data_IF_767505198770
#
_entry.id   IF_767505198770
#
_cell.length_a   1.000
_cell.length_b   1.000
_cell.length_c   1.000
_cell.angle_alpha   90.00
_cell.angle_beta   90.00
_cell.angle_gamma   90.00
#
_symmetry.space_group_name_H-M   'P 1'
#
loop_
_entity.id
_entity.type
_entity.pdbx_description
1 polymer ?
#
# COMPACT_ATOMS: atom_id res chain seq x y z
N UNK A 1 -6.41 -48.10 37.51
CA UNK A 1 -5.89 -47.44 37.32
C UNK A 1 -5.57 -46.88 35.86
N UNK A 2 -6.28 -46.21 35.18
CA UNK A 2 -5.90 -45.84 33.69
C UNK A 2 -5.15 -44.96 33.30
N UNK A 3 -4.00 -45.00 33.28
CA UNK A 3 -3.32 -44.31 33.23
C UNK A 3 -2.97 -43.18 31.60
N UNK A 4 -3.15 -41.91 32.04
CA UNK A 4 -3.42 -40.75 30.86
C UNK A 4 -2.22 -40.74 29.82
N UNK A 5 -2.55 -41.09 28.33
CA UNK A 5 -1.62 -40.25 27.14
C UNK A 5 -2.63 -40.12 26.34
N UNK A 6 -3.03 -38.74 26.81
CA UNK A 6 -3.03 -37.69 25.79
C UNK A 6 -2.06 -37.13 25.34
N UNK A 7 -1.67 -37.59 24.15
CA UNK A 7 -0.96 -36.69 23.21
C UNK A 7 -1.55 -35.27 22.68
N UNK A 8 -1.15 -34.38 23.20
CA UNK A 8 -1.30 -32.96 22.61
C UNK A 8 -0.40 -33.01 21.15
N UNK A 9 -1.09 -33.14 20.34
CA UNK A 9 -0.84 -32.65 19.15
C UNK A 9 -0.58 -31.23 18.96
N UNK A 10 0.88 -31.04 19.46
CA UNK A 10 1.13 -29.35 19.16
C UNK A 10 0.90 -29.12 17.64
N UNK A 11 -0.12 -28.68 17.39
CA UNK A 11 -0.36 -27.78 15.96
C UNK A 11 0.94 -27.11 15.33
N UNK A 12 1.86 -27.69 15.00
CA UNK A 12 2.80 -27.06 14.47
C UNK A 12 2.26 -26.40 13.24
N UNK A 13 2.38 -24.63 13.48
CA UNK A 13 1.77 -23.79 13.00
C UNK A 13 2.53 -23.79 11.43
N UNK A 14 2.23 -24.18 10.52
CA UNK A 14 2.58 -24.34 9.17
C UNK A 14 3.49 -23.14 9.01
N UNK A 15 4.84 -23.14 8.40
CA UNK A 15 5.58 -22.01 8.89
C UNK A 15 5.32 -21.25 6.93
N UNK A 16 4.65 -20.26 7.54
CA UNK A 16 4.61 -19.08 6.32
C UNK A 16 5.58 -17.99 6.42
N UNK A 17 6.54 -17.90 5.48
CA UNK A 17 7.47 -17.06 5.17
C UNK A 17 7.24 -15.56 5.28
N UNK A 18 5.86 -15.32 4.84
CA UNK A 18 5.78 -13.81 4.85
C UNK A 18 4.61 -13.70 5.50
N UNK A 19 4.69 -12.55 6.34
CA UNK A 19 3.43 -12.11 7.05
C UNK A 19 3.39 -10.60 7.19
N UNK A 20 2.56 -10.09 6.53
CA UNK A 20 1.77 -8.59 6.78
C UNK A 20 1.16 -8.23 8.28
N UNK A 21 1.40 -7.35 8.86
CA UNK A 21 0.26 -7.01 10.01
C UNK A 21 -0.25 -5.42 9.95
N UNK A 22 -1.33 -5.81 9.82
CA UNK A 22 -1.94 -4.46 10.26
C UNK A 22 -1.85 -3.64 10.79
N UNK A 23 -2.51 -2.68 10.20
CA UNK A 23 -2.67 -1.15 11.55
C UNK A 23 -3.86 -1.71 12.77
N UNK A 24 -4.44 -2.17 12.75
CA UNK A 24 -5.44 -2.96 13.48
C UNK A 24 -5.03 -4.05 14.52
N UNK A 25 -3.77 -4.47 14.05
CA UNK A 25 -3.13 -5.71 14.66
C UNK A 25 -3.51 -7.25 14.63
N UNK A 26 -4.71 -6.78 13.57
CA UNK A 26 -4.45 -8.27 12.33
C UNK A 26 -3.66 -8.41 11.63
N UNK A 27 -3.12 -9.88 11.26
CA UNK A 27 -1.84 -10.67 10.64
C UNK A 27 -2.13 -11.36 9.43
N UNK A 28 -1.75 -11.19 8.28
CA UNK A 28 -2.30 -11.84 7.03
C UNK A 28 -0.96 -12.64 7.02
N UNK A 29 -0.84 -13.67 6.68
CA UNK A 29 0.12 -14.90 6.99
C UNK A 29 0.21 -15.89 5.28
N UNK A 30 1.00 -15.82 4.52
CA UNK A 30 0.77 -16.43 3.22
C UNK A 30 2.61 -17.19 3.41
N UNK A 31 2.55 -18.58 2.20
CA UNK A 31 3.25 -19.30 1.93
C UNK A 31 4.26 -18.20 0.24
N UNK A 32 3.51 -17.43 -0.64
CA UNK A 32 3.80 -16.49 -1.09
C UNK A 32 3.43 -15.23 -0.92
N UNK A 33 4.00 -14.02 -1.30
CA UNK A 33 3.89 -12.71 -1.84
C UNK A 33 2.70 -12.62 -2.28
N UNK A 34 2.61 -13.27 -3.58
CA UNK A 34 0.82 -13.51 -3.99
C UNK A 34 -0.35 -13.68 -3.55
N UNK A 35 0.00 -14.83 -2.44
CA UNK A 35 -1.05 -15.34 -1.25
C UNK A 35 -1.38 -13.80 -0.68
N UNK A 36 0.17 -13.52 0.01
CA UNK A 36 -0.12 -12.38 0.58
C UNK A 36 -0.68 -11.24 -0.06
N UNK A 37 -0.56 -11.23 -1.06
CA UNK A 37 -1.94 -10.39 -1.74
C UNK A 37 -2.72 -10.59 -2.31
N UNK A 38 -2.88 -11.59 -2.35
CA UNK A 38 -4.79 -12.60 -2.55
C UNK A 38 -5.64 -12.35 -0.92
N UNK A 39 -4.65 -11.92 -0.07
CA UNK A 39 -5.53 -11.58 1.21
C UNK A 39 -5.63 -9.87 1.65
N UNK A 40 -4.98 -9.38 0.66
CA UNK A 40 -5.42 -7.82 0.20
C UNK A 40 -6.28 -6.87 -0.80
N UNK A 41 -5.90 -7.53 -2.05
CA UNK A 41 -6.72 -7.21 -3.56
C UNK A 41 -7.52 -8.83 -3.55
N UNK A 42 -8.81 -8.37 -3.80
CA UNK A 42 -9.92 -9.59 -4.13
C UNK A 42 -8.91 -10.53 -5.25
N UNK A 43 -9.37 -11.26 -5.67
CA UNK A 43 -9.16 -12.07 -7.00
C UNK A 43 -7.49 -12.30 -7.41
N UNK A 44 -6.92 -11.18 -6.63
CA UNK A 44 -5.39 -11.82 -6.72
C UNK A 44 -4.80 -13.23 -7.31
N UNK A 45 -5.19 -13.89 -6.71
CA UNK A 45 -4.13 -15.19 -7.22
C UNK A 45 -4.88 -16.02 -8.39
N UNK A 46 -5.96 -15.14 -8.89
CA UNK A 46 -6.95 -15.62 -10.39
C UNK A 46 -6.56 -14.99 -10.89
N UNK A 47 -5.47 -14.10 -11.01
CA UNK A 47 -5.67 -12.61 -12.32
C UNK A 47 -4.94 -13.63 -13.05
N UNK A 48 -4.99 -13.54 -14.50
CA UNK A 48 -4.65 -14.07 -15.89
C UNK A 48 -3.20 -14.34 -15.71
N UNK A 49 -2.54 -13.24 -16.06
CA UNK A 49 -1.01 -13.12 -16.18
C UNK A 49 -0.90 -11.99 -15.79
N UNK A 50 1.05 -11.79 -15.45
CA UNK A 50 1.43 -11.14 -15.32
C UNK A 50 1.00 -9.01 -15.45
N UNK A 51 0.61 -9.40 -16.38
CA UNK A 51 -0.25 -8.15 -16.82
C UNK A 51 -1.49 -7.57 -16.25
N UNK A 52 -2.29 -8.47 -15.79
CA UNK A 52 -3.44 -8.46 -15.12
C UNK A 52 -3.13 -8.59 -13.59
N UNK A 53 -2.74 -9.08 -13.38
CA UNK A 53 -1.52 -8.67 -11.82
C UNK A 53 -1.14 -7.75 -11.47
N UNK A 54 -0.41 -7.23 -12.58
CA UNK A 54 0.34 -5.78 -12.43
C UNK A 54 -1.01 -4.83 -12.55
N UNK A 55 -2.02 -4.38 -13.20
CA UNK A 55 -3.32 -3.83 -13.36
C UNK A 55 -4.03 -3.67 -12.26
N UNK A 56 -3.76 -5.12 -11.49
CA UNK A 56 -4.38 -5.18 -9.57
C UNK A 56 -3.70 -4.56 -9.18
N UNK A 57 -2.22 -4.47 -8.46
CA UNK A 57 -1.74 -3.83 -7.94
C UNK A 57 -1.97 -2.19 -8.19
N UNK A 58 -1.75 -1.62 -9.35
CA UNK A 58 -1.81 -0.54 -9.69
C UNK A 58 -3.28 0.52 -9.33
N UNK A 59 -4.69 -0.47 -9.76
CA UNK A 59 -5.98 -0.18 -9.62
C UNK A 59 -5.89 -0.12 -8.10
N UNK A 60 -5.40 -0.81 -7.29
CA UNK A 60 -5.54 -0.88 -5.64
C UNK A 60 -4.52 -0.01 -5.31
N UNK A 61 -3.27 0.36 -5.69
CA UNK A 61 -2.52 1.01 -4.74
C UNK A 61 -3.36 2.73 -5.26
N UNK A 62 -3.52 2.87 -6.54
CA UNK A 62 -4.25 4.65 -6.73
C UNK A 62 -5.65 4.58 -5.98
N UNK A 63 -6.64 3.73 -5.86
CA UNK A 63 -7.65 3.59 -4.48
C UNK A 63 -7.32 3.60 -3.49
N UNK A 64 -6.02 3.34 -2.73
CA UNK A 64 -5.66 3.23 -1.69
C UNK A 64 -4.91 4.63 -1.44
N UNK A 65 -4.07 5.46 -2.09
CA UNK A 65 -3.60 6.64 -2.37
C UNK A 65 -5.01 7.68 -2.07
N UNK A 66 -5.63 7.75 -2.83
CA UNK A 66 -6.82 8.03 -3.03
C UNK A 66 -7.69 8.36 -1.47
N UNK A 67 -7.81 7.09 -0.83
CA UNK A 67 -7.93 6.97 0.47
C UNK A 67 -7.57 7.69 1.39
N UNK A 68 -6.20 7.35 1.37
CA UNK A 68 -4.77 7.99 2.26
C UNK A 68 -5.15 9.20 2.13
N UNK A 69 -4.98 10.22 1.13
CA UNK A 69 -4.99 11.70 0.75
C UNK A 69 -6.23 12.19 1.24
N UNK A 70 -7.84 11.60 0.99
CA UNK A 70 -8.98 11.90 1.69
C UNK A 70 -9.05 12.00 3.01
N UNK A 71 -8.59 11.38 3.91
CA UNK A 71 -8.30 11.06 5.00
C UNK A 71 -7.29 12.24 5.68
N UNK A 72 -6.40 12.71 5.10
CA UNK A 72 -5.45 13.83 5.29
C UNK A 72 -5.88 15.14 5.48
N UNK A 73 -6.79 15.22 3.84
CA UNK A 73 -7.38 16.40 3.66
C UNK A 73 -8.50 16.75 4.66
N UNK A 74 -9.05 16.08 5.46
CA UNK A 74 -10.13 15.75 6.17
C UNK A 74 -9.34 16.41 7.25
N UNK A 75 -8.88 15.95 8.02
CA UNK A 75 -8.30 16.16 9.07
C UNK A 75 -7.21 17.99 8.57
N UNK A 76 -6.43 18.19 7.70
CA UNK A 76 -6.20 19.47 7.57
C UNK A 76 -7.48 20.61 7.31
N UNK A 77 -8.93 20.51 6.99
CA UNK A 77 -9.71 20.74 6.84
C UNK A 77 -10.54 21.27 8.61
N UNK A 78 -10.63 19.94 9.10
CA UNK A 78 -10.75 20.06 10.27
C UNK A 78 -10.23 21.19 11.68
N UNK A 79 -8.77 21.16 10.89
CA UNK A 79 -7.50 21.89 12.25
C UNK A 79 -7.60 23.70 11.17
N UNK A 80 -8.36 23.45 10.56
CA UNK A 80 -8.57 25.10 9.72
C UNK A 80 -7.10 25.53 8.72
N UNK A 81 -6.24 24.31 8.45
CA UNK A 81 -4.61 24.52 7.65
C UNK A 81 -5.12 24.49 6.30
N UNK A 82 -6.44 23.88 5.72
CA UNK A 82 -6.69 24.14 4.64
C UNK A 82 -6.46 25.65 3.95
N UNK A 83 -6.69 26.23 4.72
CA UNK A 83 -6.99 27.67 4.31
C UNK A 83 -5.18 28.40 4.02
N UNK A 84 -4.47 28.22 4.66
CA UNK A 84 -2.83 28.18 3.99
C UNK A 84 -2.26 27.39 2.99
N UNK A 85 -3.03 26.52 2.75
CA UNK A 85 -2.51 25.99 0.70
C UNK A 85 -2.43 26.59 -0.02
N UNK A 86 -1.07 26.56 -0.52
CA UNK A 86 -1.11 27.22 -2.26
C UNK A 86 -2.11 26.83 -3.16
N UNK A 87 -2.06 27.69 -4.04
CA UNK A 87 -3.09 26.68 -5.42
C UNK A 87 -2.24 25.64 -6.04
N UNK A 88 -1.29 26.29 -5.78
CA UNK A 88 -0.16 24.63 -6.60
C UNK A 88 -0.72 22.98 -5.50
N UNK A 89 -0.24 23.57 -4.56
CA UNK A 89 -0.64 22.41 -3.17
C UNK A 89 -2.23 21.95 -3.59
N UNK A 90 -2.72 22.59 -3.64
CA UNK A 90 -4.34 22.18 -3.78
C UNK A 90 -4.30 21.30 -4.91
N UNK A 91 -3.62 21.82 -6.26
CA UNK A 91 -3.82 20.78 -7.61
C UNK A 91 -2.84 19.57 -7.15
N UNK A 92 -2.23 19.33 -6.31
CA UNK A 92 -1.67 17.99 -6.10
C UNK A 92 -2.28 17.67 -5.01
N UNK A 93 -3.04 18.33 -4.51
CA UNK A 93 -3.84 17.31 -3.76
C UNK A 93 -5.23 16.52 -3.99
N UNK A 94 -5.68 17.31 -4.88
CA UNK A 94 -7.31 17.31 -5.11
C UNK A 94 -7.00 16.58 -6.37
N UNK A 95 -6.16 16.56 -7.62
CA UNK A 95 -5.70 15.98 -8.17
C UNK A 95 -6.25 14.13 -8.30
N UNK A 96 -6.65 13.52 -8.95
CA UNK A 96 -7.13 12.20 -9.15
C UNK A 96 -5.58 11.07 -8.85
N UNK A 97 -5.88 10.10 -8.16
CA UNK A 97 -4.40 9.80 -7.95
C UNK A 97 -4.11 8.61 -8.88
N UNK A 98 -5.14 8.40 -10.07
CA UNK A 98 -5.09 7.91 -11.48
C UNK A 98 -4.02 8.85 -12.60
N UNK A 99 -3.95 9.65 -11.97
CA UNK A 99 -3.47 10.95 -12.89
C UNK A 99 -2.57 11.15 -12.32
N UNK A 100 -1.20 11.56 -13.08
CA UNK A 100 -0.04 12.30 -12.61
C UNK A 100 0.18 13.93 -12.39
N UNK A 101 1.08 14.36 -11.52
CA UNK A 101 1.32 15.45 -11.32
C UNK A 101 2.77 15.93 -11.62
N UNK A 102 3.19 17.34 -11.86
CA UNK A 102 4.69 17.53 -12.38
C UNK A 102 4.36 19.23 -11.31
N UNK A 103 5.85 18.54 -11.14
CA UNK A 103 6.98 20.09 -10.27
C UNK A 103 7.09 19.91 -9.11
N UNK A 104 7.04 21.15 -7.46
CA UNK A 104 7.74 20.80 -6.60
C UNK A 104 6.36 20.75 -5.94
N UNK A 105 6.40 20.15 -4.69
CA UNK A 105 4.98 20.07 -3.68
C UNK A 105 5.87 20.55 -2.61
N UNK A 106 4.80 21.54 -1.60
CA UNK A 106 5.39 22.21 -0.70
C UNK A 106 4.54 22.52 0.34
N UNK A 107 2.99 21.54 0.06
CA UNK A 107 2.55 21.52 1.13
C UNK A 107 2.95 21.16 2.29
N UNK A 108 2.13 20.96 3.31
CA UNK A 108 1.77 20.57 5.05
C UNK A 108 1.94 19.15 4.92
N UNK A 109 1.66 18.53 4.14
CA UNK A 109 1.39 16.86 4.37
C UNK A 109 1.89 16.16 3.87
N UNK A 110 2.08 14.90 3.79
CA UNK A 110 3.07 13.83 2.69
C UNK A 110 1.48 13.82 1.70
N UNK A 111 2.19 13.64 -0.03
CA UNK A 111 1.66 13.53 -0.98
C UNK A 111 1.86 11.82 -1.44
N UNK A 112 0.50 11.59 -1.56
CA UNK A 112 0.70 10.04 -1.83
C UNK A 112 0.56 9.58 -3.17
N UNK A 113 1.76 9.20 -4.17
CA UNK A 113 1.58 8.53 -5.82
C UNK A 113 1.93 7.82 -5.83
N UNK A 114 1.46 6.96 -6.36
CA UNK A 114 1.45 5.70 -7.71
C UNK A 114 3.08 5.84 -8.42
N UNK A 115 3.60 4.87 -8.74
CA UNK A 115 5.43 5.28 -9.17
C UNK A 115 5.43 5.00 -10.84
N UNK A 116 3.91 4.03 -11.00
CA UNK A 116 3.74 3.32 -12.94
C UNK A 116 2.88 5.06 -13.50
N UNK A 117 2.63 5.81 -12.88
CA UNK A 117 2.31 7.04 -13.50
C UNK A 117 3.43 8.16 -14.37
N UNK A 118 5.10 7.40 -13.49
CA UNK A 118 6.00 8.64 -14.06
C UNK A 118 7.16 7.95 -14.99
N UNK A 119 8.33 8.60 -15.44
CA UNK A 119 9.08 7.43 -15.80
C UNK A 119 9.79 6.61 -14.39
N UNK A 120 10.67 5.54 -15.17
CA UNK A 120 10.58 5.07 -16.50
C UNK A 120 9.50 4.10 -17.18
N UNK A 121 8.18 4.35 -16.78
CA UNK A 121 6.92 3.82 -16.97
C UNK A 121 5.68 4.90 -18.11
N UNK A 122 6.08 5.82 -17.65
CA UNK A 122 4.78 6.58 -18.69
C UNK A 122 6.55 7.42 -18.97
N UNK A 123 6.20 8.76 -20.06
CA UNK A 123 6.29 10.53 -20.41
C UNK A 123 6.48 11.50 -19.29
N UNK A 124 5.42 10.99 -18.08
CA UNK A 124 5.69 12.29 -17.07
C UNK A 124 7.03 12.20 -15.91
N UNK A 125 7.62 13.25 -15.90
CA UNK A 125 8.64 13.03 -14.42
C UNK A 125 7.89 13.51 -13.18
N UNK A 126 8.83 12.90 -12.36
CA UNK A 126 8.70 12.88 -10.88
C UNK A 126 8.41 13.79 -10.46
N UNK A 127 7.33 14.39 -9.67
CA UNK A 127 6.88 15.56 -8.75
C UNK A 127 8.06 15.24 -8.06
N UNK A 128 8.69 16.55 -7.20
CA UNK A 128 9.99 16.73 -5.86
C UNK A 128 8.88 17.15 -4.61
N UNK A 129 9.74 16.97 -3.52
CA UNK A 129 9.08 17.33 -2.51
C UNK A 129 9.09 16.48 -1.69
N UNK A 130 7.83 16.71 -0.35
CA UNK A 130 7.58 15.54 0.51
C UNK A 130 6.11 14.53 0.03
N UNK A 131 6.83 13.62 -0.47
CA UNK A 131 6.50 12.02 -1.12
C UNK A 131 6.28 10.81 -0.89
N UNK A 132 4.99 10.41 -0.68
CA UNK A 132 5.46 8.83 -0.25
C UNK A 132 4.48 8.43 -1.53
N UNK A 133 5.42 7.20 -1.89
CA UNK A 133 5.60 6.51 -2.98
C UNK A 133 4.63 5.05 -2.65
N UNK A 134 3.73 4.90 -3.26
CA UNK A 134 3.62 3.64 -3.69
C UNK A 134 3.61 2.66 -5.05
N UNK A 135 4.83 1.76 -4.93
CA UNK A 135 5.30 1.34 -5.96
C UNK A 135 4.76 -0.35 -6.13
N UNK A 136 3.83 -0.05 -7.73
CA UNK A 136 2.93 -1.42 -7.66
C UNK A 136 3.56 -2.67 -8.41
N UNK A 137 5.30 -2.10 -9.22
CA UNK A 137 5.85 -2.62 -10.66
C UNK A 137 6.07 -4.24 -10.17
N UNK A 138 6.49 -4.45 -8.86
CA UNK A 138 6.82 -5.96 -8.18
C UNK A 138 5.64 -6.12 -6.99
N UNK A 139 5.55 -7.56 -6.72
CA UNK A 139 4.59 -7.83 -5.65
C UNK A 139 5.97 -7.71 -4.69
N UNK A 140 6.82 -7.61 -4.65
CA UNK A 140 7.65 -7.25 -3.18
C UNK A 140 7.57 -5.91 -2.73
N UNK A 141 8.09 -5.17 -4.38
CA UNK A 141 7.80 -3.58 -3.86
C UNK A 141 6.84 -2.66 -3.76
N UNK A 142 5.37 -3.58 -4.13
CA UNK A 142 3.95 -3.05 -3.83
C UNK A 142 3.62 -3.32 -2.14
N UNK A 143 4.11 -4.57 -1.41
CA UNK A 143 3.76 -4.56 -0.23
C UNK A 143 4.79 -4.00 0.75
N UNK A 144 6.10 -3.76 0.42
CA UNK A 144 6.52 -3.22 1.38
C UNK A 144 6.69 -1.29 1.56
N UNK A 145 5.88 -0.99 0.31
CA UNK A 145 5.99 0.65 0.04
C UNK A 145 4.29 0.79 0.44
N UNK A 146 3.19 -0.43 -0.03
CA UNK A 146 2.26 -0.36 1.17
C UNK A 146 2.14 -0.19 2.63
N UNK A 147 2.75 -0.95 2.74
CA UNK A 147 2.97 -1.18 4.66
C UNK A 147 3.66 0.21 5.22
N UNK A 148 4.92 0.60 4.45
CA UNK A 148 5.24 1.73 4.47
C UNK A 148 4.43 3.09 4.85
N UNK A 149 3.74 2.78 4.09
CA UNK A 149 2.66 4.08 3.65
C UNK A 149 1.19 4.17 4.86
N UNK A 150 1.42 2.63 5.09
CA UNK A 150 -0.13 2.44 5.79
C UNK A 150 0.13 2.12 7.42
N UNK A 151 1.39 2.79 7.91
CA UNK A 151 1.24 2.17 9.18
C UNK A 151 1.64 0.58 9.19
N UNK A 152 1.67 -0.35 8.16
CA UNK A 152 1.56 -1.52 8.97
C UNK A 152 3.18 -2.02 8.65
N UNK A 153 3.53 -3.59 9.11
CA UNK A 153 4.78 -4.42 9.13
C UNK A 153 4.49 -5.74 8.29
N UNK A 154 5.52 -5.17 7.42
CA UNK A 154 5.74 -6.70 6.10
C UNK A 154 7.10 -7.47 7.01
N UNK A 155 6.98 -8.90 6.87
CA UNK A 155 8.26 -9.58 7.57
C UNK A 155 8.22 -10.53 6.82
N UNK A 156 9.61 -10.90 6.73
CA UNK A 156 10.01 -12.25 5.63
C UNK A 156 10.77 -13.22 6.97
N UNK A 157 10.40 -14.04 7.15
CA UNK A 157 11.01 -15.43 8.03
C UNK A 157 11.97 -16.37 7.28
N UNK A 158 12.98 -16.44 7.49
CA UNK A 158 13.82 -17.76 7.63
C UNK A 158 13.27 -19.08 8.10
#
# INVERSE_FOLDING_TARGET
MREFLEAGQASTAAHRPFELRLADGSEIRADTIAELIGGIIEGYEDAGDDTDALEARVSYAEDHASTMQGITLLELASDGAQEGLSEDDRLFLLTPKDQPVGGHYDGPVDLVLTTTHYEPFTDDERPTGRIVWLDPETETSFVNTLAAASGMQFTTRE
#
